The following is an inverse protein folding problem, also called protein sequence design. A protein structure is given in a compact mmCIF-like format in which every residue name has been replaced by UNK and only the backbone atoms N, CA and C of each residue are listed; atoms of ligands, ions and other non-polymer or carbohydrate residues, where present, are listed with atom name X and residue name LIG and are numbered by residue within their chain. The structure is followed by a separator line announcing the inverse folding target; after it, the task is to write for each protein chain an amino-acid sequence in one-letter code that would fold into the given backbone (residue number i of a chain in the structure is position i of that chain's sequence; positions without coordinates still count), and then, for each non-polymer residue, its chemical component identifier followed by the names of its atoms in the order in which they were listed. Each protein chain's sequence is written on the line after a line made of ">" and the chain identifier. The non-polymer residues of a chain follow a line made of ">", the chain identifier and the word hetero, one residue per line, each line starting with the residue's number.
data_IF_566533026266
#
_entry.id   IF_566533026266
#
_cell.length_a   1.000
_cell.length_b   1.000
_cell.length_c   1.000
_cell.angle_alpha   90.00
_cell.angle_beta   90.00
_cell.angle_gamma   90.00
#
_symmetry.space_group_name_H-M   'P 1'
#
loop_
_entity.id
_entity.type
_entity.pdbx_description
1 polymer ?
#
# COMPACT_ATOMS: atom_id res chain seq x y z
N UNK A 1 -47.94 -4.77 -5.89
CA UNK A 1 -48.26 -3.82 -6.95
C UNK A 1 -46.84 -2.90 -7.33
N UNK A 2 -47.19 -2.01 -6.26
CA UNK A 2 -45.57 -1.09 -6.78
C UNK A 2 -43.97 -1.79 -7.18
N UNK A 3 -43.92 -2.43 -6.42
CA UNK A 3 -42.67 -3.05 -6.99
C UNK A 3 -42.39 -3.68 -8.13
N UNK A 4 -43.58 -4.23 -8.69
CA UNK A 4 -43.84 -4.79 -9.88
C UNK A 4 -44.17 -3.26 -10.99
N UNK A 5 -44.23 -2.38 -10.46
CA UNK A 5 -44.20 -1.67 -11.77
C UNK A 5 -43.27 -0.44 -11.57
N UNK A 6 -42.39 -0.84 -10.59
CA UNK A 6 -41.23 0.29 -10.33
C UNK A 6 -40.24 -0.50 -11.74
N UNK A 7 -40.01 -2.20 -11.24
CA UNK A 7 -39.15 -3.14 -11.38
C UNK A 7 -39.56 -2.95 -13.36
N UNK A 8 -40.79 -3.21 -13.85
CA UNK A 8 -41.24 -2.63 -15.05
C UNK A 8 -40.67 -1.53 -15.62
N UNK A 9 -40.58 -0.42 -14.72
CA UNK A 9 -40.09 0.66 -15.65
C UNK A 9 -38.89 1.18 -15.44
N UNK A 10 -38.45 0.93 -14.33
CA UNK A 10 -36.77 0.97 -14.28
C UNK A 10 -35.71 -0.28 -14.01
N UNK A 11 -36.26 -1.72 -14.06
CA UNK A 11 -35.44 -2.70 -14.10
C UNK A 11 -35.30 -3.30 -12.88
N UNK A 12 -34.59 -4.66 -12.71
CA UNK A 12 -33.98 -5.27 -11.52
C UNK A 12 -33.02 -4.67 -11.28
N UNK A 13 -32.55 -4.03 -10.20
CA UNK A 13 -30.94 -3.94 -9.41
C UNK A 13 -31.26 -3.13 -8.60
N UNK A 14 -29.77 -2.47 -8.12
CA UNK A 14 -29.99 -1.69 -6.79
C UNK A 14 -29.78 0.24 -7.02
N UNK A 15 -31.57 -0.18 -6.86
CA UNK A 15 -32.32 0.91 -7.83
C UNK A 15 -32.76 1.68 -5.76
N UNK A 16 -32.66 3.43 -5.83
CA UNK A 16 -33.13 4.18 -4.74
C UNK A 16 -34.61 4.85 -5.26
N UNK A 17 -35.32 4.53 -4.51
CA UNK A 17 -36.92 5.39 -5.19
C UNK A 17 -36.56 6.87 -4.89
N UNK A 18 -37.00 7.90 -5.57
CA UNK A 18 -37.24 9.28 -5.38
C UNK A 18 -38.26 9.76 -4.74
N UNK A 19 -39.04 10.02 -4.12
CA UNK A 19 -40.47 9.92 -3.45
C UNK A 19 -40.26 11.56 -2.85
N UNK A 20 -41.52 12.17 -3.72
CA UNK A 20 -42.21 13.71 -3.40
C UNK A 20 -43.56 13.53 -3.35
N UNK A 21 -44.00 14.17 -2.40
CA UNK A 21 -45.42 13.91 -1.50
C UNK A 21 -46.31 12.87 -2.03
N UNK A 22 -45.49 11.85 -1.43
CA UNK A 22 -45.84 9.73 -1.61
C UNK A 22 -45.97 9.88 -2.92
N UNK A 23 -46.22 10.44 -3.78
CA UNK A 23 -45.18 9.97 -5.01
C UNK A 23 -44.10 9.58 -5.65
N UNK A 24 -44.24 8.43 -6.57
CA UNK A 24 -42.98 8.25 -7.16
C UNK A 24 -41.95 8.79 -7.90
N UNK A 25 -41.33 9.86 -8.01
CA UNK A 25 -40.82 10.89 -8.68
C UNK A 25 -39.61 10.41 -9.75
N UNK A 26 -38.65 9.72 -9.50
CA UNK A 26 -37.89 9.19 -10.20
C UNK A 26 -36.62 8.15 -9.30
N UNK A 27 -35.98 7.51 -9.81
CA UNK A 27 -35.10 6.42 -9.10
C UNK A 27 -33.90 6.85 -9.77
N UNK A 28 -32.91 6.30 -8.32
CA UNK A 28 -30.90 6.55 -8.83
C UNK A 28 -30.52 5.32 -8.10
N UNK A 29 -29.74 5.00 -9.41
CA UNK A 29 -28.56 3.68 -8.70
C UNK A 29 -27.52 4.26 -7.95
N UNK A 30 -27.18 3.55 -6.90
CA UNK A 30 -26.43 3.97 -5.77
C UNK A 30 -25.59 2.68 -5.57
N UNK A 31 -24.38 3.31 -5.50
CA UNK A 31 -23.03 2.28 -5.14
C UNK A 31 -22.13 2.55 -3.85
N UNK A 32 -21.62 2.50 -2.82
CA UNK A 32 -20.56 2.81 -2.27
C UNK A 32 -19.29 2.26 -3.16
N UNK A 33 -18.03 2.93 -3.78
CA UNK A 33 -17.38 2.72 -4.95
C UNK A 33 -15.83 3.62 -4.39
N UNK A 34 -14.83 2.72 -4.07
CA UNK A 34 -13.31 3.61 -3.91
C UNK A 34 -13.20 4.73 -3.28
N UNK A 35 -13.85 5.22 -2.03
CA UNK A 35 -13.99 6.29 -1.28
C UNK A 35 -14.83 7.18 -1.63
N UNK A 36 -15.94 6.97 -2.45
CA UNK A 36 -16.85 7.87 -3.02
C UNK A 36 -18.28 7.10 -2.94
N UNK A 37 -19.68 7.92 -2.92
CA UNK A 37 -21.23 7.46 -2.98
C UNK A 37 -20.87 7.28 -4.72
N UNK A 38 -21.51 6.44 -5.30
CA UNK A 38 -21.82 6.77 -7.16
C UNK A 38 -23.19 6.76 -7.29
N UNK A 39 -23.18 7.55 -8.02
CA UNK A 39 -24.83 7.79 -8.50
C UNK A 39 -24.70 6.67 -10.81
N UNK A 40 -24.79 5.69 -10.39
CA UNK A 40 -24.47 5.03 -11.75
C UNK A 40 -25.36 5.69 -12.61
N UNK A 41 -26.95 5.91 -12.40
CA UNK A 41 -27.85 6.38 -13.12
C UNK A 41 -28.99 7.42 -12.48
N UNK A 42 -29.40 8.21 -12.52
CA UNK A 42 -30.57 9.25 -12.13
C UNK A 42 -31.63 9.51 -12.90
N UNK A 43 -32.70 8.60 -13.06
CA UNK A 43 -33.90 8.95 -13.66
C UNK A 43 -34.84 9.73 -13.50
N UNK A 44 -35.58 10.49 -13.74
CA UNK A 44 -36.16 11.65 -13.42
C UNK A 44 -37.98 11.07 -14.01
N UNK A 45 -39.07 11.05 -13.59
CA UNK A 45 -40.18 11.00 -14.28
C UNK A 45 -40.21 12.53 -15.33
N UNK A 46 -39.43 13.79 -14.58
CA UNK A 46 -39.83 14.82 -15.46
C UNK A 46 -38.47 15.67 -15.34
N UNK A 47 -37.82 16.74 -16.16
CA UNK A 47 -36.63 17.37 -15.80
C UNK A 47 -36.68 18.23 -15.24
N UNK A 48 -37.85 18.92 -14.78
CA UNK A 48 -38.06 20.04 -13.97
C UNK A 48 -37.77 19.61 -12.39
N UNK A 49 -37.79 18.41 -12.32
CA UNK A 49 -37.66 17.90 -10.93
C UNK A 49 -35.59 17.47 -10.41
N UNK A 50 -35.01 17.96 -11.32
CA UNK A 50 -33.65 17.59 -11.45
C UNK A 50 -33.34 18.61 -10.27
N UNK A 51 -33.30 19.56 -10.00
CA UNK A 51 -32.69 20.64 -9.17
C UNK A 51 -32.82 19.89 -7.71
N UNK A 52 -34.49 19.58 -7.16
CA UNK A 52 -34.96 18.92 -6.36
C UNK A 52 -34.01 17.58 -5.93
N UNK A 53 -33.97 16.76 -7.14
CA UNK A 53 -33.44 15.33 -6.90
C UNK A 53 -31.86 15.80 -6.49
N UNK A 54 -31.39 16.90 -7.14
CA UNK A 54 -29.98 16.92 -6.67
C UNK A 54 -29.50 17.72 -5.27
N UNK A 55 -30.59 17.94 -4.91
CA UNK A 55 -30.53 18.61 -3.26
C UNK A 55 -30.52 17.81 -2.62
N UNK A 56 -31.35 16.49 -3.10
CA UNK A 56 -31.97 15.54 -2.16
C UNK A 56 -30.38 14.33 -1.85
N UNK A 57 -29.70 14.08 -3.27
CA UNK A 57 -28.71 13.62 -2.99
C UNK A 57 -27.48 13.99 -2.13
N UNK A 58 -27.30 15.47 -2.42
CA UNK A 58 -26.18 16.13 -1.28
C UNK A 58 -27.03 15.70 -0.07
N UNK A 59 -28.19 15.76 0.80
CA UNK A 59 -28.68 15.95 1.60
C UNK A 59 -28.24 14.11 2.00
N UNK A 60 -28.32 13.55 1.53
CA UNK A 60 -28.46 12.14 1.41
C UNK A 60 -26.46 11.53 2.26
N UNK A 61 -26.00 12.88 1.43
CA UNK A 61 -24.04 12.31 1.99
C UNK A 61 -23.73 13.20 3.24
N UNK A 62 -25.03 13.28 4.27
CA UNK A 62 -25.10 13.85 5.52
C UNK A 62 -25.21 12.36 6.53
N UNK A 63 -25.73 11.83 6.00
CA UNK A 63 -25.70 10.37 6.24
C UNK A 63 -23.99 9.47 6.04
N UNK A 64 -23.53 9.31 4.76
CA UNK A 64 -22.70 8.85 4.30
C UNK A 64 -21.64 9.55 4.97
N UNK A 65 -21.63 10.47 5.20
CA UNK A 65 -20.21 11.18 6.13
C UNK A 65 -19.85 11.23 7.36
N UNK A 66 -20.51 10.23 7.92
CA UNK A 66 -21.23 9.82 9.90
C UNK A 66 -20.03 8.30 9.65
N UNK A 67 -20.14 7.75 8.04
CA UNK A 67 -19.64 6.53 8.08
C UNK A 67 -18.17 7.14 7.30
N UNK A 68 -18.00 7.83 6.49
CA UNK A 68 -16.65 8.44 6.16
C UNK A 68 -16.91 8.47 4.88
N UNK A 69 -17.70 8.50 4.22
CA UNK A 69 -18.06 8.85 2.81
C UNK A 69 -18.26 10.04 2.95
N UNK A 70 -17.44 10.82 2.04
CA UNK A 70 -17.96 12.59 1.73
C UNK A 70 -17.88 13.22 0.10
N UNK A 71 -17.69 12.35 -0.57
CA UNK A 71 -18.15 12.57 -1.81
C UNK A 71 -19.07 11.74 -2.65
N UNK A 72 -19.65 12.81 -3.60
CA UNK A 72 -20.90 11.96 -4.09
C UNK A 72 -20.53 11.91 -5.74
N UNK A 73 -20.39 11.14 -6.36
CA UNK A 73 -20.39 11.52 -7.64
C UNK A 73 -21.38 10.90 -9.02
N UNK A 74 -21.73 11.43 -9.67
CA UNK A 74 -22.81 11.09 -10.70
C UNK A 74 -21.93 10.73 -12.16
N UNK A 75 -22.35 9.62 -12.90
CA UNK A 75 -21.60 9.04 -13.92
C UNK A 75 -22.96 9.05 -15.44
N UNK A 76 -24.18 9.33 -14.74
CA UNK A 76 -25.31 9.14 -15.95
C UNK A 76 -26.74 9.61 -15.26
N UNK A 77 -27.43 10.52 -16.15
CA UNK A 77 -28.37 10.80 -15.79
C UNK A 77 -29.46 11.10 -16.56
N UNK A 78 -30.43 10.98 -16.56
CA UNK A 78 -31.38 11.00 -17.77
C UNK A 78 -31.34 10.11 -18.78
N UNK A 79 -30.62 8.83 -18.94
CA UNK A 79 -30.23 7.93 -19.80
C UNK A 79 -28.70 8.57 -20.98
N UNK A 80 -28.51 9.63 -20.81
CA UNK A 80 -27.00 10.14 -21.06
C UNK A 80 -26.04 10.05 -20.29
N UNK A 81 -25.02 10.13 -20.43
CA UNK A 81 -23.57 9.93 -19.70
C UNK A 81 -23.29 11.17 -19.52
N UNK A 82 -22.46 11.65 -18.41
CA UNK A 82 -22.19 13.32 -18.38
C UNK A 82 -21.68 14.08 -19.47
N UNK A 83 -20.27 12.98 -20.07
CA UNK A 83 -20.20 13.56 -20.89
C UNK A 83 -20.79 14.40 -22.44
N UNK A 84 -21.83 13.31 -22.63
CA UNK A 84 -22.52 13.69 -23.37
C UNK A 84 -23.73 14.73 -23.05
N UNK A 85 -24.08 15.03 -21.50
CA UNK A 85 -25.02 15.66 -21.46
C UNK A 85 -24.91 17.49 -22.14
N UNK A 86 -25.51 17.86 -22.43
CA UNK A 86 -25.33 19.43 -23.32
C UNK A 86 -25.92 20.48 -22.22
N UNK A 87 -26.32 20.62 -21.12
CA UNK A 87 -26.58 21.16 -19.74
C UNK A 87 -25.97 20.64 -18.78
N UNK A 88 -25.07 21.22 -17.91
CA UNK A 88 -24.81 20.80 -16.45
C UNK A 88 -24.70 21.87 -15.50
N UNK A 89 -25.45 23.04 -15.74
CA UNK A 89 -26.08 24.26 -15.17
C UNK A 89 -26.52 24.26 -13.85
N UNK A 90 -27.39 22.73 -13.93
CA UNK A 90 -28.17 22.56 -12.27
C UNK A 90 -27.03 21.79 -11.56
N UNK A 91 -26.20 20.87 -11.82
CA UNK A 91 -25.14 20.50 -11.48
C UNK A 91 -23.69 21.63 -10.86
N UNK A 92 -23.22 22.34 -11.61
CA UNK A 92 -22.45 23.27 -11.25
C UNK A 92 -23.04 24.33 -10.29
N UNK A 93 -24.33 24.97 -10.61
CA UNK A 93 -24.48 25.36 -9.02
C UNK A 93 -24.74 24.98 -7.96
N UNK A 94 -25.11 23.84 -8.12
CA UNK A 94 -25.33 22.95 -6.87
C UNK A 94 -23.78 22.83 -6.38
N UNK A 95 -22.88 23.29 -7.20
CA UNK A 95 -21.51 23.37 -6.35
C UNK A 95 -21.05 21.87 -7.21
N UNK A 96 -21.15 20.70 -7.82
CA UNK A 96 -20.51 19.49 -8.62
C UNK A 96 -19.49 21.06 -9.48
N UNK A 97 -18.40 19.80 -9.68
CA UNK A 97 -17.14 19.48 -10.24
C UNK A 97 -17.40 19.30 -11.35
N UNK A 98 -17.02 19.09 -12.28
CA UNK A 98 -16.99 18.25 -13.96
C UNK A 98 -15.44 17.75 -13.66
N UNK A 99 -15.35 16.70 -13.79
CA UNK A 99 -14.36 15.90 -15.13
C UNK A 99 -14.49 14.83 -15.72
N UNK A 100 -13.50 14.47 -16.10
CA UNK A 100 -14.22 13.92 -17.86
C UNK A 100 -15.30 12.97 -18.32
N UNK A 101 -15.11 11.97 -17.08
CA UNK A 101 -16.07 11.23 -17.16
C UNK A 101 -17.70 11.57 -16.36
N UNK A 102 -17.48 12.32 -15.43
CA UNK A 102 -18.44 12.05 -14.70
C UNK A 102 -18.73 13.84 -14.06
N UNK A 103 -19.62 14.31 -13.15
CA UNK A 103 -19.43 15.18 -11.69
C UNK A 103 -19.53 14.73 -10.50
N UNK A 104 -18.69 15.65 -9.57
CA UNK A 104 -19.11 15.04 -8.39
C UNK A 104 -19.07 16.86 -7.34
N UNK A 105 -18.97 16.29 -5.87
CA UNK A 105 -19.58 16.73 -5.36
C UNK A 105 -18.75 16.45 -3.74
N UNK A 106 -18.12 16.92 -3.00
CA UNK A 106 -17.76 17.06 -1.93
C UNK A 106 -16.64 17.58 -1.80
N UNK A 107 -15.57 17.60 -0.56
CA UNK A 107 -14.39 18.86 -0.47
C UNK A 107 -13.33 17.70 -1.14
N UNK A 108 -13.29 18.50 -2.62
CA UNK A 108 -12.80 17.27 -4.03
C UNK A 108 -12.07 18.53 -4.55
N UNK A 109 -10.53 18.66 -4.89
CA UNK A 109 -9.98 19.33 -5.93
C UNK A 109 -10.17 19.06 -7.31
N UNK A 110 -10.65 20.30 -8.37
CA UNK A 110 -11.10 20.24 -9.56
C UNK A 110 -9.66 19.85 -10.61
N UNK A 111 -8.47 18.81 -10.15
CA UNK A 111 -7.34 18.79 -10.41
C UNK A 111 -7.12 16.85 -10.88
N UNK A 112 -6.82 16.93 -11.75
CA UNK A 112 -6.19 15.36 -12.41
C UNK A 112 -4.84 15.50 -12.85
N UNK A 113 -4.00 14.53 -12.84
CA UNK A 113 -2.24 14.28 -13.40
C UNK A 113 -1.94 13.45 -14.09
N UNK A 114 -1.43 12.58 -14.86
CA UNK A 114 -1.10 11.83 -15.99
C UNK A 114 -0.34 10.49 -14.62
N UNK A 115 -1.02 9.31 -14.69
CA UNK A 115 -0.32 8.51 -13.73
C UNK A 115 0.78 8.10 -13.50
N UNK A 116 1.79 8.63 -14.76
CA UNK A 116 3.46 8.62 -14.52
C UNK A 116 4.01 10.07 -13.78
N UNK A 117 3.00 11.11 -13.43
CA UNK A 117 3.43 12.32 -12.57
C UNK A 117 3.25 12.03 -11.37
N UNK A 118 2.11 11.74 -11.13
CA UNK A 118 1.59 11.02 -9.05
C UNK A 118 2.81 10.09 -9.01
N UNK A 119 3.05 8.94 -9.75
CA UNK A 119 4.41 8.23 -9.47
C UNK A 119 5.10 8.68 -9.46
N UNK A 120 5.93 9.82 -10.47
CA UNK A 120 7.08 10.31 -10.41
C UNK A 120 7.72 11.15 -8.73
N UNK A 121 6.45 11.87 -8.52
CA UNK A 121 6.12 12.57 -7.15
C UNK A 121 6.19 11.53 -5.90
N UNK A 122 5.51 10.24 -6.19
CA UNK A 122 5.84 9.06 -4.99
C UNK A 122 7.56 8.72 -5.32
N UNK A 123 7.88 8.35 -6.06
CA UNK A 123 9.74 8.51 -5.83
C UNK A 123 10.43 9.40 -5.68
N UNK A 124 10.02 10.27 -6.24
CA UNK A 124 10.70 11.82 -5.28
C UNK A 124 10.00 11.56 -3.47
N UNK A 125 9.29 11.79 -3.15
CA UNK A 125 8.88 11.35 -1.61
C UNK A 125 10.05 10.60 -0.77
N UNK A 126 10.21 9.32 -1.83
CA UNK A 126 10.91 7.96 -1.56
C UNK A 126 12.35 7.90 -1.41
N UNK A 127 12.47 9.59 -1.62
CA UNK A 127 14.34 9.41 -2.05
C UNK A 127 14.76 8.57 -3.04
N UNK A 128 14.25 8.39 -4.17
CA UNK A 128 14.64 7.50 -5.02
C UNK A 128 14.97 8.58 -6.23
N UNK A 129 14.59 9.73 -6.54
CA UNK A 129 15.07 10.85 -7.60
C UNK A 129 16.33 11.14 -7.21
N UNK A 130 17.52 11.23 -7.92
CA UNK A 130 18.99 11.57 -7.43
C UNK A 130 19.15 12.75 -6.50
N UNK A 131 18.25 13.95 -6.94
CA UNK A 131 18.48 15.12 -6.14
C UNK A 131 17.07 15.07 -4.58
N UNK A 132 16.70 13.99 -4.81
CA UNK A 132 16.18 13.97 -3.19
C UNK A 132 16.79 12.77 -2.28
N UNK A 133 18.05 12.49 -2.51
CA UNK A 133 18.07 11.17 -1.82
C UNK A 133 18.73 11.35 -0.66
N UNK A 134 18.49 10.40 0.16
CA UNK A 134 18.96 11.15 1.87
C UNK A 134 20.67 10.82 1.60
N UNK A 135 20.93 11.05 2.92
CA UNK A 135 22.62 11.39 3.01
C UNK A 135 23.25 9.79 3.79
N UNK A 136 22.33 9.15 4.16
CA UNK A 136 22.82 8.11 4.68
C UNK A 136 21.37 6.97 5.03
N UNK A 137 21.57 5.53 4.84
CA UNK A 137 20.56 5.15 5.67
C UNK A 137 19.69 5.11 7.07
N UNK A 138 20.73 6.21 7.36
CA UNK A 138 19.83 6.32 8.99
C UNK A 138 18.83 7.43 9.01
N UNK A 139 19.10 8.48 7.93
CA UNK A 139 18.04 9.45 7.73
C UNK A 139 17.38 9.14 6.80
N UNK A 140 17.34 8.09 5.72
CA UNK A 140 16.56 7.47 5.12
C UNK A 140 15.49 6.34 5.86
N UNK A 141 16.19 5.91 7.38
CA UNK A 141 15.14 4.82 7.60
C UNK A 141 13.90 5.64 9.24
N UNK A 142 14.77 7.18 9.38
CA UNK A 142 13.92 8.07 9.76
C UNK A 142 13.04 8.99 9.26
N UNK A 143 13.16 8.75 7.99
CA UNK A 143 12.14 9.61 7.19
C UNK A 143 11.21 9.04 6.70
N UNK A 144 11.45 7.39 6.20
CA UNK A 144 10.54 6.56 5.81
C UNK A 144 9.93 5.52 6.95
N UNK A 145 10.14 5.73 8.16
CA UNK A 145 9.58 4.53 9.35
C UNK A 145 10.58 3.29 9.32
N UNK A 146 11.57 3.41 8.47
CA UNK A 146 12.38 2.12 7.77
C UNK A 146 12.73 1.60 6.71
N UNK A 147 13.87 1.04 6.79
CA UNK A 147 14.08 0.38 5.50
C UNK A 147 14.37 -1.30 5.54
N UNK A 148 13.88 -2.28 4.92
CA UNK A 148 13.45 -3.82 4.92
C UNK A 148 14.67 -4.04 4.41
N UNK A 149 15.44 -3.76 3.66
CA UNK A 149 16.89 -4.37 2.50
C UNK A 149 17.59 -3.40 2.35
N UNK A 150 19.19 -3.99 2.30
CA UNK A 150 20.45 -3.32 2.13
C UNK A 150 20.17 -2.77 0.37
N UNK A 151 19.75 -3.41 -0.63
CA UNK A 151 18.62 -3.21 -1.82
C UNK A 151 17.61 -1.55 -1.32
N UNK A 152 16.78 -1.72 -0.72
CA UNK A 152 16.12 -0.72 -0.55
C UNK A 152 16.67 0.39 -0.22
N UNK A 153 17.56 0.63 0.81
CA UNK A 153 18.70 1.69 1.27
C UNK A 153 19.90 2.10 0.28
N UNK A 154 20.23 1.44 -0.75
CA UNK A 154 21.44 1.79 -1.81
C UNK A 154 20.20 2.53 -2.41
N UNK A 155 19.26 1.87 -3.16
CA UNK A 155 18.43 2.81 -3.86
C UNK A 155 18.47 4.14 -3.40
N UNK A 156 18.04 4.38 -2.12
CA UNK A 156 17.91 5.71 -1.54
C UNK A 156 19.14 6.75 -1.32
N UNK A 157 20.36 6.33 -0.67
CA UNK A 157 21.22 7.24 -0.30
C UNK A 157 22.28 7.35 -1.11
N UNK A 158 23.12 8.20 -0.85
CA UNK A 158 24.29 9.08 -1.05
C UNK A 158 25.55 8.00 -0.63
N UNK A 159 25.74 7.71 0.60
CA UNK A 159 26.79 7.35 1.49
C UNK A 159 26.45 6.28 1.98
N UNK A 160 26.32 4.95 1.28
CA UNK A 160 25.66 3.67 1.70
C UNK A 160 26.22 2.59 3.27
N UNK A 161 25.67 2.63 3.85
CA UNK A 161 26.40 1.52 4.74
C UNK A 161 25.28 0.27 5.35
N UNK A 162 25.84 -0.76 5.13
CA UNK A 162 25.02 -2.13 5.42
C UNK A 162 24.21 -1.85 6.86
N UNK A 163 22.62 -2.38 6.42
CA UNK A 163 21.84 -2.16 7.58
C UNK A 163 22.27 -2.91 9.03
N UNK A 164 22.88 -4.03 8.34
CA UNK A 164 23.37 -5.28 9.75
C UNK A 164 24.23 -4.48 10.53
N UNK A 165 25.04 -3.72 9.94
CA UNK A 165 26.14 -3.17 10.17
C UNK A 165 25.77 -2.37 11.14
N UNK A 166 25.21 -1.30 11.09
CA UNK A 166 24.38 -0.13 11.52
C UNK A 166 23.62 -0.57 13.02
N UNK A 167 23.08 -2.38 12.38
CA UNK A 167 22.04 -2.83 14.07
C UNK A 167 23.30 -3.13 14.37
N UNK A 168 24.68 -3.37 14.35
CA UNK A 168 25.90 -3.71 15.11
C UNK A 168 26.01 -3.03 15.81
N UNK A 169 26.04 -1.63 15.51
CA UNK A 169 27.21 -0.72 15.83
C UNK A 169 25.51 0.17 16.76
N UNK A 170 24.56 -0.54 17.07
CA UNK A 170 23.48 0.01 17.83
C UNK A 170 22.92 1.38 17.03
N UNK A 171 23.25 1.83 15.98
CA UNK A 171 22.65 2.78 15.58
C UNK A 171 21.38 2.98 14.44
N UNK A 172 21.21 1.09 14.42
CA UNK A 172 19.74 1.12 13.91
C UNK A 172 19.09 0.27 14.99
N UNK A 173 18.01 -0.27 15.03
CA UNK A 173 17.28 -1.29 15.77
C UNK A 173 16.22 -1.72 14.90
N UNK A 174 16.34 -3.60 15.16
CA UNK A 174 15.46 -4.05 14.15
C UNK A 174 14.15 -4.26 15.09
N UNK A 175 13.06 -4.77 14.13
CA UNK A 175 11.56 -5.15 14.37
C UNK A 175 10.93 -5.18 13.70
N UNK A 176 9.44 -6.06 14.05
CA UNK A 176 8.65 -6.40 13.14
C UNK A 176 7.60 -4.52 13.26
N UNK A 177 7.96 -3.82 12.27
CA UNK A 177 7.17 -2.22 12.29
C UNK A 177 6.34 -2.97 12.06
N UNK A 178 5.26 -1.82 11.05
CA UNK A 178 4.03 -1.20 10.75
C UNK A 178 4.15 -0.56 9.18
N UNK A 179 4.37 -1.45 7.97
CA UNK A 179 3.64 -3.26 8.06
C UNK A 179 4.33 -3.80 8.72
N UNK A 180 3.82 -5.38 9.17
CA UNK A 180 4.38 -6.44 9.65
C UNK A 180 5.57 -6.88 9.03
N UNK A 181 6.72 -6.65 8.87
CA UNK A 181 7.60 -6.96 8.24
C UNK A 181 8.94 -6.71 8.58
N UNK A 182 10.31 -7.48 8.94
CA UNK A 182 11.72 -7.06 9.36
C UNK A 182 11.94 -6.15 8.52
N UNK A 183 12.20 -4.98 9.76
CA UNK A 183 12.28 -3.79 9.43
C UNK A 183 13.34 -3.13 10.28
N UNK A 184 14.68 -2.76 9.23
CA UNK A 184 15.50 -1.89 10.36
C UNK A 184 15.09 -0.20 10.62
N UNK A 185 15.11 0.40 11.96
CA UNK A 185 14.72 1.79 12.50
C UNK A 185 15.35 2.05 13.26
N UNK A 186 14.94 3.31 13.75
CA UNK A 186 15.12 3.83 14.89
C UNK A 186 14.81 2.83 16.18
N UNK A 187 15.31 3.61 17.38
CA UNK A 187 14.96 2.87 18.79
C UNK A 187 13.58 3.57 19.05
N UNK A 188 13.40 5.12 18.54
CA UNK A 188 12.38 5.70 18.76
C UNK A 188 11.00 5.47 17.79
N UNK A 189 11.42 4.70 16.72
CA UNK A 189 10.27 3.99 15.87
C UNK A 189 9.99 2.56 16.40
N UNK A 190 10.96 1.75 17.23
CA UNK A 190 10.42 0.79 17.70
C UNK A 190 9.27 0.73 18.79
N UNK A 191 9.59 2.09 19.67
CA UNK A 191 9.04 2.26 20.64
C UNK A 191 7.32 3.03 19.75
N UNK A 192 7.40 3.68 18.96
CA UNK A 192 6.28 4.34 18.05
C UNK A 192 5.18 3.23 17.66
N UNK A 193 6.11 1.78 17.44
CA UNK A 193 5.14 0.95 16.82
C UNK A 193 4.65 0.18 17.61
N UNK A 194 5.86 0.14 19.31
CA UNK A 194 5.04 -0.57 19.91
C UNK A 194 4.07 -0.14 20.37
N UNK A 195 3.91 0.94 20.60
CA UNK A 195 2.83 1.87 21.58
C UNK A 195 1.57 1.74 20.20
N UNK A 196 1.98 1.81 18.41
CA UNK A 196 0.86 1.66 17.61
C UNK A 196 -0.07 0.75 17.46
N UNK A 197 0.67 -0.73 17.81
CA UNK A 197 0.13 -2.07 17.93
C UNK A 197 -0.49 -2.05 19.00
N UNK A 198 -0.12 -1.68 20.13
CA UNK A 198 -0.61 -1.65 21.87
C UNK A 198 -1.83 -3.25 22.15
N UNK A 199 -0.47 -4.19 22.18
CA UNK A 199 -0.62 -5.53 22.56
C UNK A 199 -1.23 -6.16 23.66
N UNK A 200 -1.94 -6.09 23.95
CA UNK A 200 -2.37 -6.75 25.67
C UNK A 200 -1.15 -7.37 26.17
N UNK A 201 -0.82 -7.16 26.94
CA UNK A 201 -0.25 -8.43 27.39
C UNK A 201 -0.98 -9.24 28.51
N UNK A 202 -0.75 -10.62 28.65
CA UNK A 202 -1.30 -11.58 28.75
C UNK A 202 -0.55 -12.25 30.32
N UNK A 203 -0.81 -13.30 31.17
CA UNK A 203 -0.05 -13.50 32.12
C UNK A 203 1.23 -14.03 32.03
N UNK A 204 1.07 -15.21 31.07
CA UNK A 204 2.27 -15.60 30.41
C UNK A 204 3.21 -14.78 29.83
N UNK A 205 3.10 -13.39 29.03
CA UNK A 205 3.68 -12.38 28.59
C UNK A 205 3.91 -11.91 29.31
N UNK A 206 3.69 -11.66 30.50
CA UNK A 206 4.47 -10.93 31.86
C UNK A 206 5.40 -11.98 32.11
N UNK A 207 5.16 -12.68 32.55
CA UNK A 207 5.97 -13.43 33.13
C UNK A 207 7.44 -13.70 32.15
N UNK A 208 7.03 -13.74 30.95
CA UNK A 208 8.49 -14.15 29.74
C UNK A 208 8.87 -12.37 29.88
N UNK A 209 8.06 -11.31 29.68
CA UNK A 209 8.73 -10.20 29.72
C UNK A 209 9.66 -9.85 31.09
N UNK A 210 9.41 -10.00 32.05
CA UNK A 210 10.22 -10.00 33.46
C UNK A 210 11.30 -10.58 33.21
N UNK A 211 10.83 -12.30 32.93
CA UNK A 211 13.00 -12.64 33.14
C UNK A 211 13.80 -12.04 31.84
N UNK A 212 13.02 -11.05 31.07
CA UNK A 212 14.04 -10.88 29.81
C UNK A 212 14.76 -9.13 30.48
N UNK A 213 13.39 -8.67 31.77
CA UNK A 213 13.90 -7.41 32.21
C UNK A 213 14.82 -7.54 32.97
N UNK A 214 14.87 -8.97 33.87
CA UNK A 214 15.65 -9.07 35.14
C UNK A 214 17.04 -9.32 34.11
N UNK A 215 17.45 -10.48 33.56
CA UNK A 215 18.75 -11.50 32.78
C UNK A 215 19.01 -10.90 32.20
N UNK A 216 18.18 -9.99 30.75
CA UNK A 216 18.70 -9.40 29.44
C UNK A 216 19.98 -8.67 29.18
N UNK A 217 20.05 -9.09 27.81
CA UNK A 217 20.00 -9.68 26.78
C UNK A 217 20.25 -11.14 26.96
N UNK A 218 18.59 -11.91 26.60
CA UNK A 218 18.97 -13.23 26.99
C UNK A 218 18.89 -13.69 25.34
N UNK A 219 19.45 -15.17 25.37
CA UNK A 219 19.18 -16.32 24.32
C UNK A 219 17.75 -16.87 24.32
N UNK A 220 17.57 -17.28 23.67
CA UNK A 220 15.55 -17.95 23.56
C UNK A 220 16.22 -19.21 23.92
N UNK A 221 17.46 -19.99 24.39
CA UNK A 221 17.83 -21.24 25.11
C UNK A 221 17.30 -21.07 26.55
N UNK A 222 18.22 -20.29 26.55
CA UNK A 222 18.24 -19.73 28.45
C UNK A 222 16.65 -19.47 28.74
N UNK A 223 16.00 -18.62 28.38
CA UNK A 223 15.20 -18.19 28.44
C UNK A 223 13.86 -19.67 28.95
N UNK A 224 13.83 -20.46 28.18
CA UNK A 224 12.74 -21.39 27.69
C UNK A 224 13.72 -22.20 29.18
N UNK A 225 15.11 -22.14 29.67
CA UNK A 225 15.52 -22.68 30.46
C UNK A 225 15.19 -22.72 32.39
N UNK A 226 15.32 -20.81 31.89
CA UNK A 226 14.85 -19.99 33.20
C UNK A 226 13.06 -20.03 33.54
N UNK A 227 12.42 -19.98 32.55
CA UNK A 227 10.83 -19.96 32.29
C UNK A 227 10.30 -20.86 33.56
N UNK A 228 9.49 -20.80 34.26
CA UNK A 228 8.33 -20.95 35.01
C UNK A 228 7.22 -21.72 34.31
N UNK A 229 7.53 -21.59 33.35
CA UNK A 229 6.20 -21.85 32.45
C UNK A 229 6.75 -22.62 31.36
N UNK A 230 5.35 -23.58 31.00
CA UNK A 230 6.05 -24.93 29.56
C UNK A 230 6.83 -24.59 28.96
N UNK A 231 7.73 -25.40 27.96
CA UNK A 231 8.20 -24.40 27.04
C UNK A 231 7.15 -24.18 25.89
N UNK A 232 6.02 -24.77 25.56
CA UNK A 232 5.27 -24.24 24.70
C UNK A 232 4.76 -23.12 25.15
N UNK A 233 3.99 -22.92 26.20
CA UNK A 233 3.54 -21.49 26.88
C UNK A 233 4.75 -20.62 26.77
N UNK A 234 6.19 -21.15 26.85
CA UNK A 234 6.97 -19.79 27.30
C UNK A 234 7.21 -19.03 25.55
N UNK A 235 7.06 -19.94 24.54
CA UNK A 235 7.92 -19.70 23.05
C UNK A 235 7.25 -19.11 22.12
N UNK A 236 5.41 -19.34 22.95
CA UNK A 236 4.11 -18.85 22.83
C UNK A 236 3.93 -17.21 23.19
N UNK A 237 4.62 -16.83 24.25
CA UNK A 237 4.75 -16.08 24.88
C UNK A 237 5.77 -14.32 24.35
N UNK A 238 6.94 -15.45 24.23
CA UNK A 238 7.74 -15.00 23.38
C UNK A 238 7.46 -14.29 22.12
N UNK A 239 7.44 -15.08 21.48
CA UNK A 239 6.69 -14.79 19.83
C UNK A 239 5.52 -13.71 20.10
N UNK A 240 4.70 -13.50 20.63
CA UNK A 240 3.53 -12.73 20.88
C UNK A 240 4.06 -11.06 21.24
N UNK A 241 5.15 -11.50 22.89
CA UNK A 241 5.85 -10.24 22.97
C UNK A 241 6.78 -9.27 21.50
N UNK A 242 7.52 -10.45 20.89
CA UNK A 242 8.18 -9.96 19.72
C UNK A 242 7.07 -9.16 18.96
N UNK A 243 6.33 -9.88 18.14
CA UNK A 243 5.04 -9.22 17.71
C UNK A 243 4.10 -8.19 17.65
N UNK A 244 4.40 -8.37 18.78
CA UNK A 244 3.77 -7.11 20.09
C UNK A 244 5.25 -5.79 19.73
N UNK A 245 6.35 -6.16 19.59
CA UNK A 245 7.30 -5.21 19.83
C UNK A 245 7.56 -4.67 21.52
N UNK A 246 7.33 -5.94 22.23
CA UNK A 246 7.51 -5.98 23.73
C UNK A 246 9.01 -5.98 23.63
N UNK A 247 9.73 -6.98 22.97
CA UNK A 247 10.77 -7.23 23.15
C UNK A 247 11.47 -7.24 21.47
N UNK A 248 12.82 -6.88 21.31
CA UNK A 248 12.81 -7.41 20.15
C UNK A 248 14.49 -8.00 20.16
N UNK A 249 15.08 -8.27 18.80
CA UNK A 249 16.65 -8.79 19.37
C UNK A 249 17.77 -7.71 18.79
N UNK A 250 18.90 -7.92 19.99
CA UNK A 250 20.26 -7.23 19.76
C UNK A 250 21.17 -8.02 18.50
N UNK A 251 21.90 -7.59 18.16
CA UNK A 251 23.03 -8.02 17.12
C UNK A 251 23.56 -9.59 17.49
N UNK A 252 23.58 -9.63 18.89
CA UNK A 252 23.77 -11.12 19.28
C UNK A 252 22.68 -12.48 19.49
N UNK A 253 21.62 -11.48 18.47
CA UNK A 253 20.21 -12.62 18.18
C UNK A 253 19.79 -12.83 19.60
N UNK A 254 19.99 -12.43 20.81
CA UNK A 254 19.57 -12.31 22.51
C UNK A 254 18.05 -11.21 22.21
N UNK A 255 17.47 -11.57 23.23
CA UNK A 255 16.12 -11.44 23.12
C UNK A 255 16.70 -9.78 24.09
N UNK A 256 16.07 -8.83 23.84
CA UNK A 256 16.35 -7.54 25.19
C UNK A 256 14.84 -6.61 24.89
N UNK A 257 14.35 -5.98 25.57
CA UNK A 257 13.61 -5.09 25.84
C UNK A 257 13.02 -3.57 24.64
N UNK A 258 12.20 -3.91 24.40
CA UNK A 258 11.54 -1.94 23.37
C UNK A 258 11.17 -1.13 24.53
N UNK A 259 12.21 -0.28 24.61
CA UNK A 259 11.48 1.32 25.51
C UNK A 259 9.82 1.49 25.02
N UNK A 260 9.28 1.61 26.12
CA UNK A 260 8.11 2.80 26.24
C UNK A 260 7.99 3.59 25.38
N UNK A 261 7.62 4.52 24.57
CA UNK A 261 7.22 5.99 24.74
C UNK A 261 6.23 6.57 25.35
N UNK A 262 6.55 7.33 25.73
CA UNK A 262 4.93 8.36 26.48
C UNK A 262 4.12 8.80 25.60
N UNK A 263 3.69 7.78 24.60
CA UNK A 263 2.55 8.19 23.92
C UNK A 263 1.70 7.45 24.13
N UNK A 264 -0.09 7.49 23.69
CA UNK A 264 -1.18 7.11 24.03
C UNK A 264 -1.12 6.26 22.59
N UNK A 265 -2.09 4.88 22.29
CA UNK A 265 -2.18 4.33 21.20
C UNK A 265 -2.85 5.27 20.16
N UNK A 266 -3.71 6.09 20.32
CA UNK A 266 -4.36 6.66 19.21
C UNK A 266 -3.46 7.65 18.45
N UNK A 267 -2.55 8.20 19.49
CA UNK A 267 -1.79 9.25 18.89
C UNK A 267 -0.02 8.48 18.06
N UNK A 268 -0.30 7.94 18.44
CA UNK A 268 1.46 7.14 17.89
C UNK A 268 1.01 6.19 16.69
N UNK A 269 -0.42 6.10 16.59
CA UNK A 269 -1.16 5.05 15.29
C UNK A 269 -1.61 5.91 14.29
N UNK A 270 -2.12 7.14 14.66
CA UNK A 270 -1.79 8.67 13.95
C UNK A 270 -0.21 9.31 12.94
N UNK A 271 0.54 9.18 13.89
CA UNK A 271 2.00 9.46 13.49
C UNK A 271 2.18 8.48 12.84
N UNK A 272 2.36 7.04 12.37
CA UNK A 272 2.83 5.84 12.04
C UNK A 272 1.99 6.15 10.79
N UNK A 273 0.88 6.56 10.70
CA UNK A 273 -0.11 6.76 8.84
C UNK A 273 0.54 8.11 8.55
N UNK A 274 0.51 8.82 9.47
CA UNK A 274 1.31 10.62 9.07
C UNK A 274 2.65 10.27 8.09
N UNK A 275 3.73 9.48 9.03
CA UNK A 275 4.79 9.43 8.04
C UNK A 275 4.87 8.46 6.75
N UNK A 276 4.02 7.08 6.90
CA UNK A 276 4.05 6.52 5.88
C UNK A 276 3.08 7.53 4.62
N UNK A 277 2.08 8.10 4.85
CA UNK A 277 1.77 9.33 3.90
C UNK A 277 2.87 10.65 3.42
N UNK A 278 3.25 10.81 4.29
CA UNK A 278 4.73 11.87 3.70
C UNK A 278 5.55 10.94 2.90
N UNK A 279 6.01 10.09 3.53
CA UNK A 279 6.86 8.85 2.19
C UNK A 279 6.26 8.80 0.88
N UNK A 280 4.72 8.55 1.25
CA UNK A 280 4.55 8.25 -0.12
C UNK A 280 4.27 9.54 -0.99
N UNK A 281 3.56 10.54 -0.65
CA UNK A 281 2.90 11.69 -0.88
C UNK A 281 1.49 11.96 -1.57
N UNK A 282 1.05 10.97 -1.95
CA UNK A 282 -0.20 10.52 -2.70
C UNK A 282 -0.91 8.77 -2.23
N UNK A 283 -1.99 8.64 -2.03
CA UNK A 283 -2.75 7.88 -1.49
C UNK A 283 -4.08 7.74 -1.91
N UNK A 284 -5.11 6.13 -2.25
CA UNK A 284 -6.02 5.99 -1.72
C UNK A 284 -6.24 5.43 -0.73
N UNK A 285 -7.36 5.27 -0.07
CA UNK A 285 -7.70 4.46 0.90
C UNK A 285 -7.45 3.17 1.01
N UNK A 286 -7.60 2.57 0.16
CA UNK A 286 -7.43 1.02 -0.75
C UNK A 286 -5.88 0.85 -0.52
N UNK A 287 -5.35 1.85 -1.00
CA UNK A 287 -3.77 1.26 -1.42
C UNK A 287 -3.23 1.73 0.09
N UNK A 288 -3.52 2.59 0.88
CA UNK A 288 -2.84 2.81 2.23
C UNK A 288 -3.19 1.41 2.97
N UNK A 289 -4.64 0.81 3.00
CA UNK A 289 -4.97 0.14 3.97
C UNK A 289 -4.51 -1.44 3.42
N UNK A 290 -3.72 -1.60 2.51
CA UNK A 290 -2.91 -2.65 1.68
C UNK A 290 -1.83 -2.45 2.09
N UNK A 291 -0.65 -1.28 1.95
CA UNK A 291 0.04 -1.42 1.87
C UNK A 291 0.80 -1.28 3.88
N UNK A 292 -0.50 -0.97 4.57
CA UNK A 292 -0.31 -1.28 5.88
C UNK A 292 -0.75 -2.98 6.17
N UNK A 293 -0.78 -3.56 5.30
CA UNK A 293 -0.86 -5.00 5.41
C UNK A 293 -2.26 -5.15 6.09
N UNK A 294 -3.48 -4.06 6.05
CA UNK A 294 -4.50 -4.26 7.06
C UNK A 294 -4.45 -4.17 8.44
N UNK A 295 -3.30 -3.35 8.88
CA UNK A 295 -2.91 -3.26 10.37
C UNK A 295 -3.83 -2.16 10.66
N UNK A 296 -4.38 -0.81 9.76
CA UNK A 296 -5.74 -0.26 10.06
C UNK A 296 -6.60 -0.87 9.48
N UNK A 297 -7.62 -1.52 9.54
CA UNK A 297 -9.18 -1.36 9.23
C UNK A 297 -9.84 0.04 8.48
N UNK A 298 -10.42 -0.20 7.32
CA UNK A 298 -10.70 0.38 6.54
C UNK A 298 -11.40 2.14 7.29
N UNK A 299 -12.16 1.17 8.18
CA UNK A 299 -12.65 2.22 9.10
C UNK A 299 -12.25 3.48 9.50
N UNK A 300 -11.02 2.82 10.71
CA UNK A 300 -9.80 3.69 10.98
C UNK A 300 -9.11 4.22 9.49
N UNK A 301 -8.74 3.75 8.64
CA UNK A 301 -7.85 4.41 8.03
C UNK A 301 -8.80 5.69 7.36
N UNK A 302 -10.06 5.28 7.00
CA UNK A 302 -10.80 6.40 6.22
C UNK A 302 -10.90 7.71 7.44
N UNK A 303 -11.12 7.23 8.24
CA UNK A 303 -11.39 8.32 9.66
C UNK A 303 -10.01 9.10 9.92
N UNK A 304 -9.10 8.21 10.00
CA UNK A 304 -7.82 9.54 9.55
C UNK A 304 -7.42 10.10 8.83
N UNK A 305 -8.07 9.43 7.36
CA UNK A 305 -7.61 10.60 6.15
C UNK A 305 -8.34 11.71 6.06
N UNK A 306 -9.95 11.36 6.96
CA UNK A 306 -10.82 12.96 7.20
C UNK A 306 -10.01 13.49 8.20
N UNK A 307 -9.36 13.05 9.26
CA UNK A 307 -8.37 14.10 9.77
C UNK A 307 -7.75 14.89 9.49
N UNK A 308 -6.50 14.31 9.12
CA UNK A 308 -5.67 14.58 8.40
C UNK A 308 -6.10 16.23 6.73
N UNK A 309 -7.19 15.50 6.47
CA UNK A 309 -7.50 16.56 5.91
C UNK A 309 -8.32 18.22 6.20
N UNK A 310 -9.19 17.81 7.65
CA UNK A 310 -9.89 18.41 8.15
C UNK A 310 -8.46 19.76 9.02
N UNK A 311 -7.51 18.98 9.10
CA UNK A 311 -6.37 19.57 9.90
C UNK A 311 -5.24 20.69 8.71
N UNK A 312 -6.03 20.33 7.46
CA UNK A 312 -5.57 21.33 6.62
C UNK A 312 -4.26 20.60 5.92
N UNK A 313 -3.57 19.29 6.33
CA UNK A 313 -2.29 18.43 6.02
C UNK A 313 -2.51 17.47 4.45
N UNK A 314 -4.08 17.74 4.53
CA UNK A 314 -3.90 16.94 3.08
C UNK A 314 -5.46 17.49 2.52
N UNK A 315 -5.53 16.95 0.89
CA UNK A 315 -6.72 17.55 0.29
C UNK A 315 -6.69 16.45 -0.75
N UNK A 316 -7.85 16.31 -1.19
CA UNK A 316 -8.40 14.54 -2.17
C UNK A 316 -9.09 15.67 -3.25
N UNK A 317 -9.16 14.23 -4.18
CA UNK A 317 -9.45 14.85 -5.35
C UNK A 317 -9.31 13.12 -6.34
N UNK A 318 -9.90 12.81 -7.46
CA UNK A 318 -9.99 12.62 -8.69
C UNK A 318 -8.72 13.16 -9.02
N UNK A 319 -7.43 12.26 -8.52
CA UNK A 319 -6.08 13.10 -8.95
C UNK A 319 -5.68 12.30 -10.11
N UNK A 320 -5.86 11.18 -10.44
CA UNK A 320 -5.40 10.31 -11.61
C UNK A 320 -6.39 10.39 -12.65
N UNK A 321 -5.53 10.88 -13.41
CA UNK A 321 -6.30 11.05 -15.17
C UNK A 321 -7.01 9.73 -15.61
N UNK A 322 -8.40 9.33 -16.01
CA UNK A 322 -8.46 8.33 -16.22
C UNK A 322 -9.41 7.46 -14.70
N UNK A 323 -8.97 7.72 -14.07
CA UNK A 323 -9.27 6.55 -12.48
C UNK A 323 -10.61 7.34 -11.48
N UNK A 324 -11.67 6.65 -11.40
CA UNK A 324 -12.48 7.14 -10.73
C UNK A 324 -11.97 7.00 -9.03
N UNK A 325 -10.74 6.62 -8.70
CA UNK A 325 -10.54 6.49 -7.12
C UNK A 325 -10.14 7.42 -6.55
N UNK A 326 -10.66 8.24 -5.74
CA UNK A 326 -10.33 8.92 -4.88
C UNK A 326 -9.39 8.78 -3.70
N UNK A 327 -8.35 9.92 -4.26
CA UNK A 327 -7.16 9.68 -3.59
C UNK A 327 -6.84 11.31 -2.74
N UNK A 328 -6.10 11.28 -1.56
CA UNK A 328 -5.45 12.06 -0.98
C UNK A 328 -4.28 12.25 -0.89
N UNK A 329 -3.39 14.02 -1.14
CA UNK A 329 -2.24 14.11 -1.54
C UNK A 329 -1.77 15.24 -0.39
N UNK A 330 -0.62 15.14 -0.10
CA UNK A 330 -0.05 16.57 0.58
C UNK A 330 -0.33 17.80 0.10
N UNK A 331 -0.99 18.78 1.03
CA UNK A 331 -1.81 19.65 0.33
C UNK A 331 -0.85 20.55 -0.17
N UNK A 332 0.35 21.05 0.81
CA UNK A 332 1.52 21.63 0.14
C UNK A 332 1.98 21.61 -1.39
N UNK A 333 2.13 20.12 -1.68
CA UNK A 333 2.65 20.01 -2.76
C UNK A 333 2.03 19.49 -4.06
N UNK A 334 0.52 19.89 -4.22
CA UNK A 334 -0.20 19.58 -4.72
C UNK A 334 0.22 20.33 -6.17
N UNK A 335 0.68 21.52 -6.46
CA UNK A 335 1.25 22.30 -7.39
C UNK A 335 2.07 21.80 -8.01
N UNK A 336 2.87 21.08 -7.14
CA UNK A 336 4.51 20.69 -8.07
C UNK A 336 4.10 19.41 -8.80
N UNK A 337 3.39 18.78 -8.65
CA UNK A 337 2.72 17.22 -9.23
C UNK A 337 2.89 17.57 -11.02
N UNK A 338 3.54 16.51 -11.59
CA UNK A 338 3.63 17.36 -12.70
C UNK A 338 4.92 18.49 -13.45
N UNK A 339 5.47 18.84 -12.31
CA UNK A 339 6.83 19.91 -12.34
C UNK A 339 7.85 18.53 -12.27
N UNK A 340 7.81 17.88 -11.40
CA UNK A 340 9.11 17.17 -11.23
C UNK A 340 9.37 16.23 -11.97
N UNK A 341 10.34 16.30 -12.64
CA UNK A 341 10.87 15.27 -13.50
C UNK A 341 11.43 14.30 -12.96
N UNK A 342 10.89 12.84 -13.87
CA UNK A 342 11.72 11.50 -13.09
C UNK A 342 12.32 10.82 -14.15
N UNK A 343 13.30 10.94 -14.46
CA UNK A 343 14.18 10.05 -15.58
C UNK A 343 15.40 8.93 -15.01
N UNK A 344 14.95 8.35 -13.51
CA UNK A 344 16.03 7.13 -13.12
C UNK A 344 15.87 6.11 -13.61
N UNK A 345 16.38 5.30 -14.13
CA UNK A 345 16.37 3.54 -14.48
C UNK A 345 16.75 3.04 -12.84
N UNK A 346 16.21 2.38 -12.29
CA UNK A 346 16.52 1.63 -10.58
C UNK A 346 15.56 0.15 -10.96
N UNK A 347 16.45 -0.68 -10.09
CA UNK A 347 15.45 -1.79 -9.97
C UNK A 347 14.54 -1.54 -8.57
N UNK A 348 13.92 -1.98 -8.07
CA UNK A 348 12.67 -2.14 -7.17
C UNK A 348 12.26 -3.59 -6.74
N UNK A 349 12.81 -3.72 -5.70
CA UNK A 349 12.92 -5.19 -5.05
C UNK A 349 11.63 -5.48 -4.28
N UNK A 350 10.96 -6.66 -3.81
CA UNK A 350 10.08 -7.13 -3.01
C UNK A 350 9.83 -7.04 -1.73
N UNK A 351 11.84 -6.71 -1.27
CA UNK A 351 11.78 -6.46 0.10
C UNK A 351 11.72 -5.10 0.21
N UNK A 352 11.16 -4.28 -0.34
CA UNK A 352 11.01 -2.69 0.02
C UNK A 352 9.48 -2.35 0.74
N UNK A 353 9.41 -1.66 1.25
CA UNK A 353 8.27 -1.07 1.67
C UNK A 353 7.43 -0.54 0.08
N UNK A 354 7.73 0.40 -0.55
CA UNK A 354 7.21 0.47 -2.04
C UNK A 354 6.87 -0.10 -2.81
N UNK A 355 7.28 -1.71 -2.49
CA UNK A 355 6.59 -2.45 -3.48
C UNK A 355 5.45 -2.86 -2.58
N UNK A 356 5.10 -2.77 -1.60
CA UNK A 356 3.68 -3.05 -0.91
C UNK A 356 2.48 -2.15 -1.46
N UNK A 357 2.76 -0.86 -1.46
CA UNK A 357 2.20 0.56 -2.37
C UNK A 357 1.89 0.10 -3.69
N UNK A 358 2.76 -0.15 -4.60
CA UNK A 358 2.89 -0.32 -5.81
C UNK A 358 2.37 -1.98 -6.20
N UNK A 359 1.71 -3.20 -5.06
CA UNK A 359 1.90 -4.30 -5.49
C UNK A 359 0.53 -4.74 -6.33
N UNK A 360 -0.61 -3.69 -5.74
CA UNK A 360 -1.89 -4.27 -7.15
C UNK A 360 -1.45 -3.33 -8.34
N UNK A 361 -0.63 -2.37 -8.74
CA UNK A 361 -0.47 -2.01 -10.23
C UNK A 361 0.92 -3.20 -10.40
N UNK A 362 1.62 -3.66 -9.90
CA UNK A 362 2.42 -4.67 -10.35
C UNK A 362 1.70 -5.79 -10.90
N UNK A 363 0.89 -6.38 -9.38
CA UNK A 363 -0.12 -8.08 -9.64
C UNK A 363 -0.73 -7.35 -11.51
N UNK A 364 -1.57 -6.50 -11.72
CA UNK A 364 -2.22 -6.14 -12.92
C UNK A 364 -1.52 -6.29 -13.81
N UNK A 365 0.17 -5.89 -13.86
CA UNK A 365 0.74 -5.05 -15.27
C UNK A 365 1.54 -6.43 -15.23
N UNK A 366 2.07 -7.49 -14.11
CA UNK A 366 2.94 -8.58 -14.53
C UNK A 366 2.45 -9.84 -14.53
N UNK A 367 1.01 -9.85 -13.53
CA UNK A 367 0.68 -11.18 -12.92
C UNK A 367 1.73 -11.81 -11.98
N UNK A 368 2.71 -10.88 -10.92
CA UNK A 368 3.59 -11.41 -10.53
C UNK A 368 3.52 -10.47 -8.60
N UNK A 369 2.98 -11.76 -8.04
CA UNK A 369 2.80 -10.93 -6.36
C UNK A 369 3.82 -10.84 -5.84
N UNK A 370 5.40 -11.00 -5.87
CA UNK A 370 6.55 -10.95 -5.45
C UNK A 370 8.01 -11.30 -6.21
N UNK A 371 7.93 -10.28 -7.17
CA UNK A 371 8.72 -10.13 -8.12
C UNK A 371 9.75 -8.90 -7.78
N UNK A 372 11.08 -8.76 -8.58
CA UNK A 372 11.42 -7.75 -9.03
C UNK A 372 11.28 -6.94 -9.79
N UNK A 373 11.15 -5.31 -9.82
CA UNK A 373 10.43 -4.36 -10.85
C UNK A 373 11.03 -3.60 -11.42
N UNK A 374 11.33 -3.99 -12.79
CA UNK A 374 12.74 -2.52 -13.54
C UNK A 374 11.71 -1.24 -13.69
N UNK A 375 12.75 -0.31 -13.52
CA UNK A 375 11.68 0.85 -14.22
C UNK A 375 12.65 1.87 -14.48
N UNK A 376 11.71 2.59 -15.91
CA UNK A 376 12.46 3.58 -16.66
C UNK A 376 11.61 4.64 -16.46
N UNK A 377 12.57 5.79 -15.66
CA UNK A 377 11.75 6.59 -15.30
C UNK A 377 11.01 6.51 -14.24
N UNK A 378 9.32 7.17 -14.44
CA UNK A 378 8.37 6.32 -13.44
C UNK A 378 7.59 4.57 -14.27
N UNK A 379 7.86 4.58 -15.78
CA UNK A 379 7.15 3.22 -16.08
C UNK A 379 8.03 2.05 -15.92
N UNK A 380 6.97 0.89 -15.31
CA UNK A 380 7.28 -0.04 -15.27
C UNK A 380 7.92 -1.00 -16.41
N UNK A 381 9.03 -1.15 -16.65
CA UNK A 381 9.11 -1.88 -17.92
C UNK A 381 9.54 -3.10 -17.99
N UNK A 382 9.88 -3.89 -16.98
CA UNK A 382 9.81 -5.39 -16.56
C UNK A 382 9.62 -5.23 -15.25
N UNK A 383 9.73 -7.01 -15.30
CA UNK A 383 9.66 -7.61 -13.97
C UNK A 383 9.88 -9.00 -13.56
N UNK A 384 10.58 -9.28 -12.68
CA UNK A 384 11.24 -9.90 -12.81
C UNK A 384 11.45 -11.70 -11.51
N UNK A 385 11.41 -12.95 -11.55
CA UNK A 385 11.61 -13.48 -10.06
C UNK A 385 13.08 -13.90 -9.80
N UNK A 386 13.41 -13.85 -8.49
CA UNK A 386 14.74 -14.09 -8.56
C UNK A 386 15.48 -15.12 -7.56
N UNK A 387 15.72 -16.48 -7.03
CA UNK A 387 16.24 -17.02 -6.01
C UNK A 387 17.49 -16.34 -5.58
N UNK A 388 17.96 -16.10 -4.43
CA UNK A 388 19.13 -16.01 -3.96
C UNK A 388 19.94 -16.98 -3.52
N UNK A 389 20.87 -17.46 -3.75
CA UNK A 389 21.97 -17.44 -4.00
C UNK A 389 23.44 -17.01 -3.40
N UNK A 390 23.47 -17.44 -2.00
CA UNK A 390 24.75 -15.97 -1.19
C UNK A 390 24.96 -14.84 -2.04
N UNK A 391 25.65 -14.49 -2.90
CA UNK A 391 26.30 -13.70 -3.87
C UNK A 391 25.40 -13.44 -4.72
N UNK A 392 24.47 -14.22 -5.23
CA UNK A 392 24.09 -14.33 -6.73
C UNK A 392 22.52 -14.12 -6.70
N UNK A 393 21.84 -13.61 -7.51
CA UNK A 393 20.47 -14.11 -8.02
C UNK A 393 20.12 -15.01 -8.89
N UNK A 394 19.83 -15.93 -8.71
CA UNK A 394 18.91 -16.92 -9.99
C UNK A 394 17.39 -16.73 -10.32
N UNK A 395 17.92 -15.83 -11.72
CA UNK A 395 16.43 -15.79 -11.96
C UNK A 395 16.05 -16.80 -12.57
N UNK A 396 14.58 -16.71 -11.97
CA UNK A 396 13.84 -17.94 -12.82
C UNK A 396 12.61 -17.59 -13.68
N UNK A 397 12.16 -16.24 -13.97
CA UNK A 397 11.16 -15.56 -14.97
C UNK A 397 11.39 -14.05 -14.59
N UNK A 398 10.89 -13.73 -16.31
CA UNK A 398 11.50 -12.34 -16.62
C UNK A 398 10.31 -12.70 -17.40
N UNK A 399 10.03 -10.95 -17.39
CA UNK A 399 8.58 -10.74 -18.61
C UNK A 399 8.99 -9.28 -18.09
N UNK A 400 8.97 -8.67 -19.47
CA UNK A 400 9.32 -6.78 -19.83
C UNK A 400 9.89 -7.20 -21.32
N UNK A 401 10.36 -5.53 -21.83
CA UNK A 401 11.06 -5.24 -22.28
C UNK A 401 12.78 -6.35 -23.11
N UNK A 402 13.25 -6.68 -23.64
CA UNK A 402 14.71 -6.85 -23.53
C UNK A 402 15.54 -5.87 -22.91
N UNK A 403 15.44 -4.40 -24.00
CA UNK A 403 16.30 -3.12 -23.35
C UNK A 403 16.09 -3.26 -21.60
N UNK A 404 15.28 -3.69 -21.23
CA UNK A 404 15.08 -3.42 -20.13
C UNK A 404 16.30 -4.72 -19.51
N UNK A 405 16.68 -5.12 -19.54
CA UNK A 405 17.59 -6.04 -19.58
C UNK A 405 19.53 -5.31 -18.35
N UNK A 406 19.09 -4.02 -19.25
CA UNK A 406 20.53 -3.47 -19.50
C UNK A 406 20.67 -2.79 -17.84
N UNK A 407 19.06 -2.52 -17.83
CA UNK A 407 19.06 -1.62 -16.28
C UNK A 407 18.92 -2.73 -15.21
N UNK A 408 19.19 -3.73 -15.53
CA UNK A 408 19.24 -5.26 -14.31
C UNK A 408 21.01 -5.41 -14.25
N UNK A 409 21.45 -5.22 -15.61
CA UNK A 409 22.73 -5.78 -15.36
C UNK A 409 23.44 -4.00 -14.94
N UNK A 410 23.13 -2.54 -15.04
CA UNK A 410 23.55 -2.06 -14.44
C UNK A 410 23.25 -1.98 -12.47
N UNK A 411 22.11 -2.40 -12.48
CA UNK A 411 21.85 -2.66 -11.18
C UNK A 411 22.75 -3.53 -10.66
N UNK A 412 23.13 -4.56 -10.84
CA UNK A 412 23.98 -5.54 -10.74
C UNK A 412 24.73 -4.82 -10.45
N UNK A 413 25.59 -4.47 -11.15
CA UNK A 413 26.90 -3.50 -10.93
C UNK A 413 26.94 -2.88 -9.69
N UNK A 414 25.71 -1.72 -9.19
CA UNK A 414 25.76 -0.81 -8.27
C UNK A 414 25.12 -2.12 -6.93
N UNK A 415 25.03 -2.86 -7.03
CA UNK A 415 24.65 -4.01 -5.62
C UNK A 415 25.78 -4.81 -5.52
N UNK A 416 26.62 -5.08 -6.14
CA UNK A 416 28.09 -6.10 -6.03
C UNK A 416 27.51 -7.68 -6.13
N UNK A 417 26.35 -7.50 -6.94
CA UNK A 417 25.75 -8.55 -6.96
C UNK A 417 25.66 -9.25 -7.93
N UNK A 418 25.66 -10.85 -8.28
CA UNK A 418 25.34 -11.26 -10.10
C UNK A 418 23.90 -11.76 -10.23
N UNK A 419 23.78 -11.78 -11.61
CA UNK A 419 22.52 -11.77 -11.77
C UNK A 419 22.22 -12.81 -13.01
N UNK A 420 22.36 -14.04 -12.54
CA UNK A 420 22.12 -14.70 -13.41
C UNK A 420 20.70 -15.69 -13.92
N UNK A 421 20.88 -16.68 -14.81
CA UNK A 421 19.46 -17.19 -15.45
C UNK A 421 19.30 -18.17 -14.86
N UNK A 422 18.67 -19.03 -14.18
CA UNK A 422 18.38 -20.15 -14.00
C UNK A 422 18.32 -21.39 -15.22
N UNK A 423 19.55 -21.53 -15.45
CA UNK A 423 19.88 -23.09 -16.42
C UNK A 423 19.20 -23.74 -15.72
N UNK A 424 18.28 -24.42 -15.72
CA UNK A 424 17.70 -26.27 -15.57
C UNK A 424 18.65 -27.05 -16.61
N UNK A 425 19.97 -27.03 -15.87
CA UNK A 425 20.57 -28.73 -16.53
C UNK A 425 19.93 -29.35 -16.30
N UNK A 426 18.95 -30.72 -16.76
CA UNK A 426 18.52 -31.26 -16.98
C UNK A 426 19.93 -32.28 -16.33
N UNK A 427 19.57 -33.27 -15.44
CA UNK A 427 20.90 -33.84 -15.07
C UNK A 427 21.21 -34.77 -15.58
N UNK A 428 22.54 -35.24 -16.08
CA UNK A 428 22.68 -36.68 -17.26
C UNK A 428 22.08 -37.71 -16.54
N UNK A 429 21.44 -37.88 -14.81
CA UNK A 429 20.33 -39.10 -14.86
C UNK A 429 19.51 -38.98 -15.23
N UNK A 430 18.42 -37.50 -15.81
CA UNK A 430 17.38 -37.42 -16.34
C UNK A 430 17.33 -37.80 -18.20
N UNK A 431 18.96 -37.33 -18.49
CA UNK A 431 18.86 -37.53 -19.99
C UNK A 431 19.12 -38.71 -20.08
N UNK A 432 19.78 -39.53 -18.94
CA UNK A 432 20.23 -41.82 -19.57
C UNK A 432 18.54 -41.54 -18.87
N UNK A 433 17.88 -41.58 -18.05
CA UNK A 433 16.61 -42.22 -18.05
C UNK A 433 15.67 -41.47 -19.15
N UNK A 434 15.96 -40.63 -20.10
CA UNK A 434 15.09 -39.96 -21.14
C UNK A 434 16.21 -41.10 -22.56
N UNK A 435 16.71 -41.08 -22.22
CA UNK A 435 17.60 -41.86 -23.73
C UNK A 435 17.43 -43.44 -23.09
N UNK A 436 17.10 -43.88 -22.23
CA UNK A 436 16.74 -45.67 -21.97
C UNK A 436 14.99 -45.62 -22.14
N UNK A 437 14.07 -44.79 -21.62
CA UNK A 437 13.20 -44.52 -22.13
C UNK A 437 12.80 -44.71 -23.76
N UNK A 438 14.04 -44.22 -24.60
CA UNK A 438 13.73 -43.58 -25.76
C UNK A 438 13.98 -44.86 -27.18
N UNK A 439 15.46 -45.22 -26.25
CA UNK A 439 16.30 -46.03 -27.39
C UNK A 439 16.56 -47.29 -26.40
N UNK A 440 15.83 -47.71 -25.06
CA UNK A 440 16.14 -48.94 -24.55
C UNK A 440 14.94 -50.55 -24.93
N UNK A 441 14.24 -49.24 -25.68
CA UNK A 441 13.36 -51.02 -26.14
C UNK A 441 13.37 -51.68 -27.74
N UNK A 442 15.04 -51.47 -28.10
CA UNK A 442 15.66 -51.93 -29.27
C UNK A 442 16.53 -52.82 -28.66
N UNK A 443 17.07 -53.36 -27.53
CA UNK A 443 18.03 -54.29 -26.88
C UNK A 443 17.45 -55.69 -26.48
N UNK A 444 16.34 -56.13 -27.33
CA UNK A 444 15.64 -57.47 -26.70
C UNK A 444 15.09 -58.06 -27.39
N UNK A 445 15.35 -58.17 -28.42
CA UNK A 445 15.09 -58.97 -29.61
C UNK A 445 16.31 -58.70 -30.43
N UNK A 446 17.27 -60.00 -30.30
CA UNK A 446 17.46 -60.84 -30.72
C UNK A 446 18.39 -62.04 -30.74
#
# INVERSE_FOLDING_TARGET
>A
PLWAQVASRYGEGWFFPLVKDGDLVGMAEVWEMSGCIEVRELDLASPDLLKEAIDGLVRMMAFYALRGVDVLRVTRFQGKDVPEAEDLSAWKRAGFVRFSDFVAYGPIVPLDFEKSDLLGYTLHKQGIAADTRFADPIGAAKALGGLRSDFAARLRVKDFRPLDRLHRNGLLSKGLAIPEYWTYCSEDDLGLFKAAKGTRLTKDMKTVLRLIEEEGPISRQRLLVLSDLSRPSTATALKNLYEGLHVTRDADNRYRLVPDLKIGREEARREVLRRIIRSLGVTSAESLAACTRFEYNMGETRQRLREFEREGWLTKGFLARGERTVMWVLKDDIDRIGQLGFRRKFVLTPMDNLFLYLREAIVAKFHMGYCYVVFDGPEMVAAFKARRRKWQLMVTEFQGDPAARRIVDLWESENELAVEEQVDRISDHEVMEWYAKMYGRGAADK
#
